data_IF_558149021185
#
_entry.id   IF_558149021185
#
_cell.length_a   1.000
_cell.length_b   1.000
_cell.length_c   1.000
_cell.angle_alpha   90.00
_cell.angle_beta   90.00
_cell.angle_gamma   90.00
#
_symmetry.space_group_name_H-M   'P 1'
#
loop_
_entity.id
_entity.type
_entity.pdbx_description
1 polymer ?
#
# COMPACT_ATOMS: atom_id res chain seq x y z
N UNK A 1 -2.19 -8.03 -2.36
CA UNK A 1 -0.68 -7.22 -1.86
C UNK A 1 -2.02 -7.50 -0.19
N UNK A 2 -1.26 -7.28 0.86
CA UNK A 2 -1.70 -7.49 2.06
C UNK A 2 -1.43 -5.71 2.83
N UNK A 3 -1.54 -4.91 2.12
CA UNK A 3 -1.42 -3.21 2.52
C UNK A 3 -3.31 -3.34 3.10
N UNK A 4 -3.07 -1.43 3.52
CA UNK A 4 -4.27 -1.53 4.35
C UNK A 4 -5.90 -2.13 3.36
N UNK A 5 -6.08 -2.11 2.11
CA UNK A 5 -7.00 -2.34 1.35
C UNK A 5 -7.26 -4.18 1.46
N UNK A 6 -5.79 -4.65 1.38
CA UNK A 6 -6.15 -6.05 1.10
C UNK A 6 -6.86 -6.64 2.40
N UNK A 7 -5.79 -6.14 3.93
CA UNK A 7 -6.22 -6.54 4.93
C UNK A 7 -7.69 -6.34 5.61
N UNK A 8 -8.75 -5.33 4.68
CA UNK A 8 -10.15 -4.96 5.07
C UNK A 8 -10.78 -5.88 4.30
N UNK A 9 -10.14 -6.00 2.81
CA UNK A 9 -10.90 -6.75 1.97
C UNK A 9 -11.21 -8.72 2.36
N UNK A 10 -9.69 -8.66 2.72
CA UNK A 10 -9.54 -10.21 3.38
C UNK A 10 -10.46 -10.41 4.62
N UNK A 11 -10.41 -9.38 5.86
CA UNK A 11 -11.57 -9.42 6.70
C UNK A 11 -12.88 -9.60 6.25
N UNK A 12 -13.42 -8.89 5.40
CA UNK A 12 -14.76 -8.56 4.75
C UNK A 12 -14.98 -9.85 4.28
N UNK A 13 -14.51 -10.68 3.40
CA UNK A 13 -14.53 -11.57 2.62
C UNK A 13 -14.52 -12.93 3.62
N UNK A 14 -13.52 -13.01 4.67
CA UNK A 14 -14.01 -14.15 5.53
C UNK A 14 -15.15 -13.78 6.24
N UNK A 15 -15.15 -12.84 7.32
CA UNK A 15 -17.28 -12.17 7.30
C UNK A 15 -18.04 -12.48 6.61
N UNK A 16 -18.07 -12.60 5.24
CA UNK A 16 -18.92 -13.30 4.61
C UNK A 16 -18.88 -14.74 4.27
N UNK A 17 -17.98 -15.76 4.55
CA UNK A 17 -17.51 -16.82 5.04
C UNK A 17 -17.08 -17.46 3.79
N UNK A 18 -16.55 -16.50 2.74
CA UNK A 18 -15.24 -17.31 1.21
C UNK A 18 -14.17 -17.48 1.90
N UNK A 19 -13.35 -18.93 1.62
CA UNK A 19 -12.33 -18.96 2.04
C UNK A 19 -11.16 -18.28 0.99
N UNK A 20 -10.22 -17.33 1.78
CA UNK A 20 -9.34 -16.17 1.59
C UNK A 20 -7.92 -16.56 1.60
N UNK A 21 -6.80 -16.25 0.51
CA UNK A 21 -5.66 -16.21 0.43
C UNK A 21 -4.92 -15.47 -0.01
N UNK A 22 -4.45 -14.43 1.08
CA UNK A 22 -4.17 -13.24 0.85
C UNK A 22 -2.23 -12.98 0.52
N UNK A 23 -2.09 -12.63 -0.44
CA UNK A 23 -0.74 -12.68 -0.97
C UNK A 23 -0.39 -11.55 -1.07
N UNK A 24 1.08 -11.70 -0.44
CA UNK A 24 1.92 -10.53 0.11
C UNK A 24 3.56 -10.72 -0.06
N UNK A 25 4.14 -10.00 -1.27
CA UNK A 25 5.31 -9.84 -2.07
C UNK A 25 6.32 -9.58 -0.79
N UNK A 26 6.00 -8.77 0.04
CA UNK A 26 6.78 -8.58 1.45
C UNK A 26 6.50 -8.73 2.50
N UNK A 27 6.87 -7.91 3.36
CA UNK A 27 5.88 -7.91 4.66
C UNK A 27 4.95 -7.05 4.39
N UNK A 28 3.50 -7.56 5.71
CA UNK A 28 2.25 -6.32 5.82
C UNK A 28 2.60 -5.12 6.04
N UNK A 29 1.27 -4.66 5.10
CA UNK A 29 1.48 -2.86 4.99
C UNK A 29 3.31 -2.61 4.97
N UNK A 30 4.03 -3.70 3.85
CA UNK A 30 4.98 -2.58 3.84
C UNK A 30 5.10 -1.12 3.24
N UNK A 31 4.40 -0.91 2.34
CA UNK A 31 4.21 0.65 1.60
C UNK A 31 3.70 1.44 2.56
N UNK A 32 3.31 0.79 3.80
CA UNK A 32 3.10 2.10 4.92
C UNK A 32 4.13 2.44 5.57
N UNK A 33 4.83 1.64 5.95
CA UNK A 33 6.15 2.16 6.78
C UNK A 33 6.87 2.49 5.71
N UNK A 34 7.09 2.35 4.64
CA UNK A 34 7.87 3.21 3.87
C UNK A 34 7.41 5.04 4.03
N UNK A 35 6.53 5.23 4.40
CA UNK A 35 6.36 6.70 4.71
C UNK A 35 5.61 6.73 6.34
N UNK A 36 5.95 6.14 6.86
CA UNK A 36 5.53 6.03 8.06
C UNK A 36 5.39 7.31 9.42
N UNK A 37 6.68 7.89 8.41
CA UNK A 37 6.57 9.12 9.21
C UNK A 37 5.58 10.73 8.81
N UNK A 38 4.57 10.22 7.57
CA UNK A 38 4.20 11.18 7.55
C UNK A 38 2.33 11.68 8.05
N UNK A 39 2.19 12.44 8.64
CA UNK A 39 1.05 12.65 9.16
C UNK A 39 -0.45 12.16 7.93
N UNK A 40 -1.61 11.66 8.16
CA UNK A 40 -2.49 11.48 7.37
C UNK A 40 -3.39 12.85 7.19
N UNK A 41 -3.80 13.22 6.13
CA UNK A 41 -5.08 14.17 5.94
C UNK A 41 -6.66 13.86 6.52
N UNK A 42 -6.30 12.17 6.33
CA UNK A 42 -8.02 11.57 6.84
C UNK A 42 -8.03 11.55 8.54
N UNK A 43 -9.03 11.52 8.81
CA UNK A 43 -9.01 10.74 10.05
C UNK A 43 -9.05 9.24 10.69
N UNK A 44 -8.61 9.29 11.48
CA UNK A 44 -8.51 7.86 11.91
C UNK A 44 -9.96 6.64 11.45
N UNK A 45 -11.53 7.40 11.95
CA UNK A 45 -12.69 6.70 11.63
C UNK A 45 -13.02 6.91 9.69
N UNK A 46 -12.15 7.65 9.19
CA UNK A 46 -12.13 7.23 7.41
C UNK A 46 -11.06 5.88 6.94
N UNK A 47 -9.71 6.24 8.09
CA UNK A 47 -9.24 4.99 7.64
C UNK A 47 -9.21 3.62 7.70
N UNK A 48 -10.33 3.29 8.66
CA UNK A 48 -10.51 2.20 9.81
C UNK A 48 -12.08 1.79 9.27
N UNK A 49 -12.28 0.48 8.89
CA UNK A 49 -13.63 0.10 9.19
C UNK A 49 -14.30 -0.32 10.68
N UNK A 50 -15.79 0.17 10.56
CA UNK A 50 -16.15 -0.59 11.51
C UNK A 50 -16.28 -2.25 11.57
N UNK A 51 -15.78 -2.89 11.23
CA UNK A 51 -15.87 -4.44 11.03
C UNK A 51 -14.38 -4.90 11.36
N UNK A 52 -13.15 -3.93 11.21
CA UNK A 52 -11.90 -3.96 11.26
C UNK A 52 -11.71 -3.91 12.97
N UNK A 53 -12.43 -2.64 13.64
CA UNK A 53 -12.73 -1.85 14.66
C UNK A 53 -13.37 -3.11 15.62
N UNK A 54 -13.87 -3.84 15.39
CA UNK A 54 -14.44 -4.65 15.94
C UNK A 54 -13.79 -5.89 16.14
N UNK A 55 -13.63 -6.42 15.22
CA UNK A 55 -12.76 -7.48 15.33
C UNK A 55 -11.34 -7.41 16.53
N UNK A 56 -10.49 -6.24 16.16
CA UNK A 56 -9.83 -6.22 17.16
C UNK A 56 -9.96 -6.25 18.29
N UNK A 57 -11.41 -4.87 18.74
CA UNK A 57 -11.77 -4.99 19.80
C UNK A 57 -12.19 -6.51 20.43
N UNK A 58 -12.99 -7.51 19.49
CA UNK A 58 -13.33 -9.11 20.16
C UNK A 58 -12.14 -9.79 20.51
N UNK A 59 -10.64 -9.50 19.91
CA UNK A 59 -9.92 -10.18 19.82
C UNK A 59 -8.65 -10.22 21.50
N UNK A 60 -8.92 -8.61 20.99
CA UNK A 60 -8.06 -8.17 21.92
C UNK A 60 -8.90 -6.51 22.92
N UNK A 61 -9.66 -6.89 23.90
CA UNK A 61 -10.31 -5.73 24.27
C UNK A 61 -9.52 -4.76 25.11
N UNK A 62 -8.22 -4.73 25.51
CA UNK A 62 -7.32 -3.99 25.87
C UNK A 62 -6.89 -2.96 25.23
N UNK A 63 -6.55 -3.41 24.00
CA UNK A 63 -5.99 -2.86 22.60
C UNK A 63 -6.76 -1.83 22.70
N UNK A 64 -5.92 -0.09 22.82
CA UNK A 64 -6.36 0.94 22.37
C UNK A 64 -6.95 1.69 21.17
N UNK A 65 -7.85 1.64 20.81
CA UNK A 65 -8.16 2.15 19.92
C UNK A 65 -7.93 3.51 20.05
N UNK A 66 -8.00 4.36 18.55
CA UNK A 66 -7.77 5.99 18.69
C UNK A 66 -9.11 6.51 18.40
N UNK A 67 -9.22 7.57 18.69
CA UNK A 67 -10.62 8.40 18.64
C UNK A 67 -11.10 8.60 16.72
N UNK A 68 -11.90 8.43 16.69
CA UNK A 68 -12.34 8.02 15.19
C UNK A 68 -11.26 9.86 14.47
N UNK A 69 -11.93 10.72 15.31
CA UNK A 69 -11.39 12.22 14.97
C UNK A 69 -10.29 12.46 14.70
N UNK A 70 -9.11 11.49 15.50
CA UNK A 70 -7.71 12.36 15.39
C UNK A 70 -6.98 11.50 13.68
N UNK A 71 -5.94 12.55 13.48
CA UNK A 71 -4.77 12.51 13.02
C UNK A 71 -4.40 11.56 13.03
N UNK A 72 -3.82 10.92 12.29
CA UNK A 72 -2.71 9.74 12.72
C UNK A 72 -1.52 9.92 11.43
N UNK A 73 -0.03 9.25 12.03
CA UNK A 73 0.87 9.24 11.08
C UNK A 73 0.81 7.69 10.54
N UNK A 74 1.48 7.54 9.30
CA UNK A 74 1.51 5.93 8.87
C UNK A 74 1.81 4.84 9.97
N UNK A 75 2.86 5.18 11.08
CA UNK A 75 3.28 4.26 12.12
C UNK A 75 2.33 4.47 13.11
N UNK A 76 1.84 5.26 13.30
CA UNK A 76 0.85 5.02 14.38
C UNK A 76 -0.66 4.31 13.94
N UNK A 77 -1.00 4.72 12.31
CA UNK A 77 -2.21 3.74 11.82
C UNK A 77 -1.54 2.38 11.97
N UNK A 78 -0.18 1.79 11.17
CA UNK A 78 0.20 0.97 11.52
C UNK A 78 0.25 0.16 12.63
N UNK A 79 0.64 0.63 13.63
CA UNK A 79 0.71 -0.27 14.92
C UNK A 79 -0.70 0.03 15.77
N UNK A 80 -1.22 1.05 15.81
CA UNK A 80 -2.64 0.54 15.94
C UNK A 80 -3.73 0.55 15.76
N UNK A 81 -3.68 0.71 14.25
CA UNK A 81 -5.52 -0.53 13.46
C UNK A 81 -4.65 -1.82 12.67
N UNK A 82 -3.79 -1.33 11.62
CA UNK A 82 -3.17 -2.42 11.10
C UNK A 82 -2.36 -3.36 11.31
N UNK A 83 -1.43 -3.26 11.68
CA UNK A 83 -0.76 -4.75 12.85
C UNK A 83 -2.02 -5.42 13.01
N UNK A 84 -2.89 -4.97 14.57
CA UNK A 84 -3.83 -6.01 15.15
C UNK A 84 -4.35 -6.38 14.34
N UNK A 85 -5.07 -5.41 13.13
CA UNK A 85 -6.36 -5.99 12.09
C UNK A 85 -5.28 -7.50 11.00
N UNK A 86 -4.33 -7.38 10.99
CA UNK A 86 -3.72 -8.73 10.43
C UNK A 86 -3.57 -9.68 11.56
N UNK A 87 -3.57 -9.64 12.67
CA UNK A 87 -2.96 -10.55 13.57
C UNK A 87 -4.38 -11.08 14.22
N UNK A 88 -5.64 -10.20 13.64
CA UNK A 88 -6.88 -11.09 14.01
C UNK A 88 -7.05 -12.82 13.40
N UNK A 89 -7.82 -13.54 14.16
CA UNK A 89 -7.94 -14.75 13.93
C UNK A 89 -8.79 -15.35 12.60
N UNK A 90 -9.39 -14.11 12.07
CA UNK A 90 -10.36 -14.45 10.73
C UNK A 90 -8.74 -14.17 9.84
N UNK A 91 -7.81 -13.47 9.58
CA UNK A 91 -7.11 -13.71 8.44
C UNK A 91 -5.41 -14.05 9.18
N UNK A 92 -5.02 -14.05 10.22
CA UNK A 92 -3.82 -14.29 10.26
C UNK A 92 -2.77 -15.36 9.80
N UNK A 93 -4.03 -17.01 9.87
CA UNK A 93 -3.67 -18.14 9.28
C UNK A 93 -4.03 -18.05 7.47
N UNK A 94 -4.52 -16.86 7.08
CA UNK A 94 -4.79 -16.29 5.68
C UNK A 94 -3.99 -15.68 4.82
N UNK A 95 -2.88 -14.91 5.46
CA UNK A 95 -1.82 -14.29 4.53
C UNK A 95 -0.56 -15.24 4.61
N UNK A 96 0.08 -15.03 3.07
CA UNK A 96 1.19 -15.63 2.70
C UNK A 96 2.06 -14.09 2.26
N UNK A 97 3.18 -14.04 3.25
CA UNK A 97 4.12 -12.91 2.83
C UNK A 97 5.17 -13.48 2.28
N UNK A 98 6.09 -12.89 1.99
CA UNK A 98 7.68 -12.88 0.91
C UNK A 98 7.15 -13.93 -0.54
N UNK A 99 5.80 -13.81 -0.77
CA UNK A 99 5.27 -14.49 -1.79
C UNK A 99 4.73 -13.79 -2.82
N UNK A 100 5.06 -13.62 -4.06
CA UNK A 100 5.01 -12.62 -5.47
C UNK A 100 4.04 -13.25 -6.09
N UNK A 101 2.78 -12.56 -6.46
CA UNK A 101 2.16 -13.61 -7.52
C UNK A 101 2.80 -12.61 -9.07
N UNK A 102 2.63 -13.74 -9.59
CA UNK A 102 3.57 -13.17 -11.14
C UNK A 102 2.76 -12.95 -12.29
N UNK A 103 1.69 -13.84 -12.52
CA UNK A 103 0.43 -13.58 -13.12
C UNK A 103 -0.88 -14.31 -13.03
N UNK A 104 -1.69 -13.39 -13.41
CA UNK A 104 -3.16 -14.05 -13.40
C UNK A 104 -3.75 -13.86 -14.48
N UNK A 105 -4.41 -15.33 -15.00
CA UNK A 105 -4.91 -15.22 -16.26
C UNK A 105 -6.10 -15.98 -15.84
N UNK A 106 -6.81 -16.74 -16.81
CA UNK A 106 -8.27 -18.27 -16.74
C UNK A 106 -7.36 -19.03 -17.38
N UNK A 107 -7.82 -20.13 -16.26
CA UNK A 107 -7.62 -21.70 -16.24
C UNK A 107 -8.14 -22.24 -17.75
N UNK A 108 -8.69 -21.92 -18.87
CA UNK A 108 -8.75 -22.37 -19.79
C UNK A 108 -9.03 -21.51 -21.16
N UNK A 109 -9.70 -20.49 -20.74
CA UNK A 109 -9.68 -18.80 -21.73
C UNK A 109 -8.56 -18.14 -21.84
N UNK A 110 -8.87 -18.00 -23.07
CA UNK A 110 -7.42 -17.17 -23.77
C UNK A 110 -8.30 -15.53 -23.80
N UNK A 111 -7.41 -14.75 -23.68
CA UNK A 111 -8.19 -13.29 -24.24
C UNK A 111 -8.74 -12.91 -25.85
N UNK A 112 -8.41 -14.00 -26.67
CA UNK A 112 -8.72 -13.70 -28.05
C UNK A 112 -10.31 -14.79 -28.11
N UNK A 113 -10.61 -15.63 -27.42
CA UNK A 113 -11.88 -16.16 -26.90
C UNK A 113 -13.51 -15.85 -26.66
N UNK A 114 -13.66 -15.60 -27.41
CA UNK A 114 -15.23 -15.10 -27.97
C UNK A 114 -16.46 -16.39 -27.06
N UNK A 115 -15.47 -16.49 -25.82
CA UNK A 115 -16.62 -16.94 -24.96
C UNK A 115 -17.70 -16.37 -24.74
N UNK A 116 -19.16 -16.85 -24.85
CA UNK A 116 -19.92 -16.44 -23.84
C UNK A 116 -20.22 -16.46 -22.32
N UNK A 117 -20.92 -15.30 -21.35
CA UNK A 117 -20.66 -14.63 -20.59
C UNK A 117 -20.40 -15.85 -19.40
N UNK A 118 -21.82 -16.81 -19.39
CA UNK A 118 -21.67 -18.44 -18.69
C UNK A 118 -20.45 -18.70 -18.79
N UNK A 119 -19.36 -19.06 -19.78
CA UNK A 119 -18.55 -19.91 -19.94
C UNK A 119 -17.44 -19.37 -19.12
N UNK A 120 -17.57 -17.58 -19.17
CA UNK A 120 -16.53 -17.20 -18.60
C UNK A 120 -16.43 -16.68 -17.10
N UNK A 121 -17.92 -16.94 -16.16
CA UNK A 121 -17.31 -17.16 -15.27
C UNK A 121 -17.40 -18.28 -14.94
N UNK A 122 -17.74 -19.49 -15.81
CA UNK A 122 -17.64 -20.86 -14.91
C UNK A 122 -15.87 -21.16 -14.73
N UNK A 123 -15.36 -20.25 -15.36
CA UNK A 123 -13.77 -20.85 -15.38
C UNK A 123 -13.27 -20.12 -14.75
N UNK A 124 -12.01 -20.98 -13.31
CA UNK A 124 -11.76 -20.24 -12.82
C UNK A 124 -10.01 -19.66 -12.87
N UNK A 125 -9.94 -18.35 -12.55
CA UNK A 125 -8.09 -18.62 -11.80
C UNK A 125 -6.84 -19.38 -12.09
N UNK A 126 -6.37 -19.05 -12.85
CA UNK A 126 -4.86 -19.66 -12.79
C UNK A 126 -4.15 -18.33 -11.92
N UNK A 127 -3.66 -18.62 -10.83
CA UNK A 127 -2.96 -17.46 -10.13
C UNK A 127 -1.05 -18.14 -9.88
N UNK A 128 -0.37 -17.60 -10.67
CA UNK A 128 1.09 -18.28 -10.90
C UNK A 128 1.87 -16.84 -9.26
N UNK A 129 2.04 -17.87 -8.45
CA UNK A 129 3.06 -17.08 -7.59
C UNK A 129 4.36 -17.87 -7.33
N UNK A 130 5.38 -17.06 -6.83
CA UNK A 130 6.76 -17.50 -5.99
C UNK A 130 6.88 -16.94 -4.79
N UNK A 131 7.78 -18.03 -4.59
CA UNK A 131 7.79 -18.35 -2.77
C UNK A 131 9.19 -18.52 -2.89
N UNK A 132 10.28 -17.58 -2.89
CA UNK A 132 11.65 -17.72 -2.66
C UNK A 132 12.04 -17.95 -4.13
N UNK A 133 12.63 -19.54 -4.87
CA UNK A 133 12.77 -19.56 -6.06
C UNK A 133 11.70 -20.80 -6.34
N UNK A 134 10.41 -21.34 -5.63
CA UNK A 134 9.48 -22.33 -6.33
C UNK A 134 8.51 -21.44 -6.85
N UNK A 135 8.72 -21.41 -7.76
CA UNK A 135 6.64 -20.97 -8.87
C UNK A 135 5.44 -22.26 -7.94
N UNK A 136 4.59 -22.12 -8.18
CA UNK A 136 3.54 -22.74 -8.34
C UNK A 136 2.17 -22.01 -8.00
N UNK A 137 1.13 -23.06 -8.75
CA UNK A 137 -0.19 -22.60 -9.37
C UNK A 137 -1.32 -22.33 -8.14
N UNK A 138 -1.49 -21.43 -7.90
CA UNK A 138 -3.08 -21.42 -6.75
C UNK A 138 -4.39 -21.45 -8.65
N UNK A 139 -5.30 -21.93 -7.67
CA UNK A 139 -7.00 -22.14 -8.53
C UNK A 139 -7.42 -20.80 -7.72
N UNK A 140 -8.47 -19.58 -8.23
CA UNK A 140 -9.51 -19.24 -7.55
C UNK A 140 -10.49 -19.03 -8.37
N UNK A 141 -11.81 -18.68 -7.84
CA UNK A 141 -12.95 -18.28 -8.44
C UNK A 141 -13.33 -16.85 -8.43
N UNK A 142 -12.80 -16.34 -7.57
CA UNK A 142 -12.64 -14.50 -7.42
C UNK A 142 -10.85 -14.20 -7.26
N UNK A 143 -10.87 -12.96 -8.08
CA UNK A 143 -8.95 -12.83 -8.10
C UNK A 143 -9.85 -10.99 -7.36
N UNK A 144 -9.13 -10.56 -6.63
CA UNK A 144 -8.98 -9.39 -6.45
C UNK A 144 -7.94 -8.36 -5.83
N UNK A 145 -7.44 -7.64 -6.74
CA UNK A 145 -5.96 -6.63 -6.78
C UNK A 145 -5.79 -5.71 -6.28
N UNK A 146 -5.41 -5.93 -4.76
CA UNK A 146 -5.10 -4.92 -3.78
C UNK A 146 -3.48 -5.00 -3.82
N UNK A 147 -3.11 -4.72 -4.56
CA UNK A 147 -1.39 -4.57 -4.98
C UNK A 147 -1.14 -2.99 -4.89
N UNK A 148 -1.90 -2.03 -4.60
CA UNK A 148 -1.72 -0.87 -4.87
C UNK A 148 -0.96 -0.29 -5.68
N UNK A 149 -0.48 1.42 -5.64
CA UNK A 149 0.31 2.06 -6.78
C UNK A 149 1.51 2.42 -6.30
N UNK A 150 2.12 2.34 -5.08
CA UNK A 150 3.09 3.00 -4.76
C UNK A 150 4.57 2.35 -5.43
N UNK A 151 4.27 0.86 -5.60
CA UNK A 151 5.48 0.49 -6.02
C UNK A 151 5.76 0.61 -7.48
N UNK A 152 4.81 1.53 -7.83
CA UNK A 152 4.79 1.84 -9.61
C UNK A 152 4.72 3.74 -10.02
N UNK A 153 5.64 4.14 -9.14
CA UNK A 153 5.80 5.55 -9.37
C UNK A 153 5.08 6.13 -10.55
N UNK A 154 4.56 7.83 -10.81
CA UNK A 154 4.38 8.31 -12.06
C UNK A 154 5.72 8.64 -12.54
N UNK A 155 5.90 8.38 -13.72
CA UNK A 155 6.98 9.37 -14.30
C UNK A 155 6.82 10.42 -14.53
N UNK A 156 7.86 11.60 -14.74
CA UNK A 156 8.11 13.13 -15.02
C UNK A 156 7.85 13.10 -16.24
N UNK A 157 8.22 12.53 -17.58
CA UNK A 157 7.80 12.79 -18.88
C UNK A 157 6.85 13.08 -19.55
N UNK A 158 6.94 14.01 -20.41
CA UNK A 158 5.94 14.34 -21.25
C UNK A 158 4.55 12.94 -21.36
N UNK A 159 3.03 13.25 -21.17
CA UNK A 159 2.12 12.72 -21.21
C UNK A 159 2.58 11.01 -20.20
N UNK A 160 3.61 11.49 -19.08
CA UNK A 160 3.73 10.35 -18.05
C UNK A 160 4.38 9.41 -18.50
N UNK A 161 5.19 9.57 -19.45
CA UNK A 161 6.35 8.72 -20.05
C UNK A 161 7.60 8.94 -19.17
N UNK A 162 8.62 7.86 -19.31
CA UNK A 162 9.75 8.07 -18.70
C UNK A 162 10.76 9.38 -19.34
N UNK A 163 11.12 10.05 -18.86
CA UNK A 163 11.94 11.26 -19.26
C UNK A 163 13.60 11.15 -19.33
N UNK A 164 13.84 11.58 -20.69
CA UNK A 164 15.48 11.22 -20.54
C UNK A 164 16.32 11.00 -19.65
N UNK A 165 17.15 10.33 -18.94
CA UNK A 165 17.67 10.09 -17.86
C UNK A 165 17.18 9.98 -16.76
N UNK A 166 15.94 9.92 -16.08
CA UNK A 166 15.01 9.43 -15.23
C UNK A 166 15.53 8.11 -14.55
N UNK A 167 15.74 7.03 -15.35
CA UNK A 167 15.75 6.07 -14.75
C UNK A 167 17.09 6.06 -14.60
N UNK A 168 18.31 6.75 -14.81
CA UNK A 168 19.64 6.73 -14.76
C UNK A 168 19.84 7.99 -12.66
N UNK A 169 18.77 8.60 -12.69
CA UNK A 169 18.65 9.99 -11.14
C UNK A 169 17.89 9.38 -10.36
N UNK A 170 17.73 7.77 -10.68
CA UNK A 170 17.11 7.30 -8.79
C UNK A 170 17.43 7.68 -7.57
N UNK A 171 18.93 8.22 -7.62
CA UNK A 171 20.10 8.12 -6.38
C UNK A 171 18.89 9.66 -5.93
N UNK A 172 18.75 10.68 -6.66
CA UNK A 172 18.59 12.07 -6.48
C UNK A 172 16.90 12.63 -6.39
N UNK A 173 15.91 11.58 -6.95
CA UNK A 173 14.79 11.64 -6.73
C UNK A 173 14.08 11.37 -5.51
N UNK A 174 13.61 11.83 -5.01
CA UNK A 174 12.83 11.58 -3.24
C UNK A 174 11.33 11.20 -3.73
N UNK A 175 10.64 10.22 -3.95
CA UNK A 175 9.14 10.28 -4.51
C UNK A 175 8.40 10.29 -3.06
N UNK A 176 9.12 10.47 -2.17
CA UNK A 176 8.22 10.94 -0.62
C UNK A 176 8.70 11.55 -0.21
N UNK A 177 8.05 12.56 0.81
CA UNK A 177 8.23 13.56 1.83
C UNK A 177 9.61 13.19 2.41
N UNK A 178 10.71 13.63 2.60
CA UNK A 178 11.64 13.37 3.66
C UNK A 178 11.14 13.30 4.57
N UNK A 179 11.79 12.88 5.49
CA UNK A 179 11.78 12.70 7.60
C UNK A 179 12.77 13.99 7.86
N UNK A 180 12.63 14.92 8.76
CA UNK A 180 13.40 15.69 9.66
C UNK A 180 14.62 15.38 9.14
N UNK A 181 15.58 14.17 9.34
CA UNK A 181 17.01 14.06 9.06
C UNK A 181 17.47 14.14 7.72
N UNK A 182 16.53 13.84 6.76
CA UNK A 182 16.79 13.85 5.65
C UNK A 182 16.70 15.19 5.00
N UNK A 183 15.90 16.02 5.32
CA UNK A 183 15.64 17.44 4.93
C UNK A 183 16.63 18.44 5.67
N UNK A 184 17.25 17.99 6.85
CA UNK A 184 18.58 18.86 6.79
C UNK A 184 19.60 18.05 6.33
N UNK A 185 19.49 17.37 5.48
CA UNK A 185 20.61 17.34 4.56
C UNK A 185 20.32 17.91 3.33
N UNK A 186 19.65 18.21 3.25
CA UNK A 186 18.91 19.24 1.83
C UNK A 186 19.38 21.01 2.11
N UNK A 187 19.47 21.19 3.58
CA UNK A 187 19.30 22.54 3.92
C UNK A 187 20.12 23.56 3.00
N UNK A 188 21.41 23.01 2.81
CA UNK A 188 21.93 24.05 1.51
C UNK A 188 21.91 23.99 -0.09
N UNK A 189 20.90 23.26 -0.01
CA UNK A 189 20.57 22.62 -1.91
C UNK A 189 19.92 23.23 -2.35
N UNK A 190 19.72 23.49 -3.23
CA UNK A 190 18.67 24.04 -4.30
C UNK A 190 18.17 22.84 -4.52
N UNK A 191 16.35 23.00 -4.17
CA UNK A 191 15.77 22.04 -4.13
C UNK A 191 14.81 21.88 -5.60
N UNK A 192 14.37 21.45 -6.05
CA UNK A 192 13.03 21.73 -6.98
C UNK A 192 12.36 20.44 -6.98
N UNK A 193 10.88 20.95 -6.81
CA UNK A 193 9.73 20.12 -6.45
C UNK A 193 9.00 20.00 -7.49
N UNK A 194 8.67 18.63 -7.84
CA UNK A 194 8.15 18.98 -9.30
C UNK A 194 6.47 17.99 -8.71
N UNK A 195 5.48 18.62 -9.00
CA UNK A 195 4.02 17.47 -8.82
C UNK A 195 3.32 19.14 -7.55
N UNK A 196 1.95 18.82 -7.80
CA UNK A 196 0.89 19.20 -7.04
C UNK A 196 -0.18 18.87 -6.16
N UNK A 197 0.17 17.47 -5.71
CA UNK A 197 -0.42 16.31 -4.67
C UNK A 197 0.18 16.82 -3.58
N UNK A 198 -0.18 15.61 -2.80
CA UNK A 198 -0.49 15.48 -1.31
C UNK A 198 0.92 15.79 -0.87
N UNK A 199 1.72 14.93 -1.71
CA UNK A 199 3.72 14.15 -1.22
C UNK A 199 4.06 15.66 -1.80
N UNK A 200 4.06 16.42 -3.04
CA UNK A 200 4.40 17.82 -2.96
C UNK A 200 4.01 18.81 -1.45
N UNK A 201 3.04 19.10 -1.58
CA UNK A 201 2.56 19.84 -0.09
C UNK A 201 3.06 19.23 1.32
N UNK A 202 3.51 18.08 1.13
CA UNK A 202 4.06 17.35 2.72
C UNK A 202 5.84 18.16 2.45
N UNK A 203 6.01 17.63 1.39
CA UNK A 203 7.81 17.95 0.68
C UNK A 203 7.78 19.05 1.30
N UNK A 204 7.12 20.45 0.67
CA UNK A 204 7.07 21.69 0.85
C UNK A 204 7.07 22.15 2.31
N UNK A 205 6.03 21.80 3.26
CA UNK A 205 5.95 21.86 4.47
C UNK A 205 6.62 21.29 5.17
N UNK A 206 7.74 19.97 5.09
CA UNK A 206 9.10 19.72 6.11
C UNK A 206 10.07 20.63 5.58
N UNK A 207 10.39 20.77 4.15
CA UNK A 207 11.35 21.50 4.14
C UNK A 207 11.46 22.81 4.31
N UNK A 208 10.31 23.37 4.60
CA UNK A 208 10.12 24.60 5.57
C UNK A 208 10.34 24.97 6.39
N UNK A 209 9.68 24.21 7.09
CA UNK A 209 10.31 23.98 8.92
C UNK A 209 11.28 23.64 8.93
N UNK A 210 12.10 22.91 8.42
CA UNK A 210 13.69 22.96 8.65
C UNK A 210 14.66 23.63 8.40
N UNK A 211 13.79 24.77 7.39
CA UNK A 211 14.73 26.21 7.10
C UNK A 211 14.33 26.83 7.90
N UNK A 212 13.50 27.49 8.66
CA UNK A 212 13.46 28.47 9.77
C UNK A 212 14.78 28.48 10.42
N UNK A 213 15.52 27.35 10.39
CA UNK A 213 16.66 27.60 10.98
C UNK A 213 17.83 27.59 10.26
N UNK A 214 17.85 28.25 9.04
CA UNK A 214 18.63 28.16 7.77
C UNK A 214 18.47 28.70 6.93
N UNK A 215 18.96 29.94 6.15
CA UNK A 215 18.91 30.52 5.15
C UNK A 215 19.04 29.75 3.75
N UNK A 216 18.00 29.59 3.20
CA UNK A 216 17.52 28.36 2.06
C UNK A 216 16.74 29.00 1.24
N UNK A 217 16.67 29.10 -0.44
CA UNK A 217 16.12 29.44 -1.00
C UNK A 217 15.09 27.98 -1.49
N UNK A 218 13.46 28.25 -1.41
CA UNK A 218 13.12 27.52 -2.82
C UNK A 218 12.16 27.73 -3.90
N UNK A 219 12.66 27.20 -5.06
CA UNK A 219 11.97 27.51 -6.29
C UNK A 219 11.05 26.70 -6.49
#
# INVERSE_FOLDING_TARGET
GAGPIGLETALYARYLGYQVTLIEKDEVCQHVLRWQHISMFSRFGDNSSTLGRAAIAGQSPEHPLDALDQLQTGAQWFKNYLEPLSHTDLIVDHIRTHTKVLSVSRSRLIKTDLAEPQTRVADTFRVLIQDGTQETVLSADIVIDTSGVLGQPNQIGAGGGTAIGENNCHKQFHRLSPTTEQAATLADQRILVVGSGHTAAHTLVNLTQTRSTTDATIT
#
